data_IF_273463754096
#
_entry.id   IF_273463754096
#
_cell.length_a   1.000
_cell.length_b   1.000
_cell.length_c   1.000
_cell.angle_alpha   90.00
_cell.angle_beta   90.00
_cell.angle_gamma   90.00
#
_symmetry.space_group_name_H-M   'P 1'
#
loop_
_entity.id
_entity.type
_entity.pdbx_description
1 polymer ?
#
# COMPACT_ATOMS: atom_id res chain seq x y z
N UNK A 1 4.50 -24.58 -14.08
CA UNK A 1 5.46 -23.57 -12.87
C UNK A 1 4.19 -22.91 -11.95
N UNK A 2 3.47 -22.47 -12.73
CA UNK A 2 2.43 -21.37 -11.78
C UNK A 2 1.22 -22.25 -11.11
N UNK A 3 0.45 -23.34 -11.63
CA UNK A 3 -0.18 -24.26 -10.48
C UNK A 3 0.76 -24.98 -9.67
N UNK A 4 1.93 -25.15 -9.67
CA UNK A 4 2.84 -26.43 -9.01
C UNK A 4 3.05 -24.69 -7.92
N UNK A 5 3.45 -23.77 -7.77
CA UNK A 5 3.73 -22.79 -6.90
C UNK A 5 2.18 -22.22 -6.17
N UNK A 6 0.72 -22.46 -6.74
CA UNK A 6 -0.35 -21.91 -6.07
C UNK A 6 -0.81 -23.62 -5.69
N UNK A 7 -0.44 -24.69 -5.96
CA UNK A 7 -0.12 -25.78 -4.82
C UNK A 7 0.65 -25.97 -3.86
N UNK A 8 1.35 -25.31 -4.16
CA UNK A 8 2.58 -24.81 -2.93
C UNK A 8 1.97 -23.95 -1.94
N UNK A 9 1.48 -22.72 -2.56
CA UNK A 9 1.35 -22.15 -1.64
C UNK A 9 0.19 -21.73 -1.17
N UNK A 10 -0.89 -22.70 -1.30
CA UNK A 10 -2.30 -23.32 -1.13
C UNK A 10 -3.48 -22.22 -1.38
N UNK A 11 -3.31 -21.52 -2.89
CA UNK A 11 -3.66 -20.46 -3.56
C UNK A 11 -5.05 -20.96 -3.94
N UNK A 12 -6.21 -20.74 -3.89
CA UNK A 12 -7.42 -20.80 -4.76
C UNK A 12 -6.97 -20.51 -5.69
N UNK A 13 -6.95 -19.14 -6.16
CA UNK A 13 -7.00 -18.66 -7.11
C UNK A 13 -6.14 -17.27 -7.92
N UNK A 14 -5.37 -17.39 -8.77
CA UNK A 14 -4.36 -16.60 -9.10
C UNK A 14 -4.50 -15.62 -10.74
N UNK A 15 -4.55 -14.70 -10.65
CA UNK A 15 -4.36 -13.90 -11.93
C UNK A 15 -2.85 -13.25 -12.10
N UNK A 16 -2.63 -13.36 -13.80
CA UNK A 16 -1.16 -12.94 -13.86
C UNK A 16 -1.34 -12.05 -15.32
N UNK A 17 -0.91 -10.67 -15.32
CA UNK A 17 -0.90 -10.11 -16.23
C UNK A 17 0.53 -10.10 -16.56
N UNK A 18 1.24 -10.37 -17.76
CA UNK A 18 2.95 -10.22 -18.29
C UNK A 18 2.53 -9.39 -19.46
N UNK A 19 3.43 -7.85 -18.91
CA UNK A 19 3.33 -7.09 -20.30
C UNK A 19 4.96 -7.30 -20.71
N UNK A 20 5.14 -7.47 -22.19
CA UNK A 20 6.82 -7.08 -22.62
C UNK A 20 6.83 -6.25 -23.99
N UNK A 21 7.35 -5.15 -24.12
CA UNK A 21 7.75 -4.69 -25.36
C UNK A 21 5.97 -3.57 -25.84
N UNK A 22 5.45 -3.05 -24.36
CA UNK A 22 4.35 -2.62 -24.71
C UNK A 22 2.58 -3.40 -25.31
N UNK A 23 3.39 -4.93 -25.25
CA UNK A 23 2.28 -5.97 -25.58
C UNK A 23 2.27 -6.70 -24.42
N UNK A 24 0.69 -7.28 -24.31
CA UNK A 24 0.17 -8.09 -23.59
C UNK A 24 1.06 -9.57 -23.81
N UNK A 25 1.46 -10.61 -23.23
CA UNK A 25 2.18 -11.53 -23.69
C UNK A 25 1.83 -12.37 -22.70
N UNK A 26 0.66 -11.95 -21.61
CA UNK A 26 0.03 -12.98 -20.99
C UNK A 26 -1.22 -12.28 -20.09
N UNK A 27 -2.28 -12.42 -20.51
CA UNK A 27 -3.46 -12.34 -19.27
C UNK A 27 -4.48 -13.13 -18.93
N UNK A 28 -4.13 -14.08 -17.59
CA UNK A 28 -4.84 -15.14 -17.73
C UNK A 28 -5.25 -15.61 -16.01
N UNK A 29 -6.63 -16.12 -15.83
CA UNK A 29 -6.79 -16.72 -14.30
C UNK A 29 -6.38 -18.20 -14.54
N UNK A 30 -6.17 -17.97 -13.19
CA UNK A 30 -5.87 -19.49 -12.66
C UNK A 30 -6.79 -20.01 -11.24
N UNK A 31 -7.42 -21.09 -11.43
CA UNK A 31 -7.65 -21.72 -9.93
C UNK A 31 -9.42 -20.96 -9.73
N UNK A 32 -9.78 -21.13 -9.16
CA UNK A 32 -11.34 -20.46 -8.23
C UNK A 32 -11.06 -18.76 -7.66
N UNK A 33 -12.31 -17.76 -7.91
CA UNK A 33 -12.38 -16.69 -7.32
C UNK A 33 -13.40 -16.46 -6.22
N UNK A 34 -14.27 -18.38 -6.01
CA UNK A 34 -14.71 -18.55 -5.29
C UNK A 34 -14.91 -19.99 -5.56
N UNK A 35 -14.51 -20.93 -4.35
CA UNK A 35 -14.29 -22.21 -4.21
C UNK A 35 -16.09 -23.21 -4.15
N UNK A 36 -16.61 -22.64 -3.34
CA UNK A 36 -18.30 -23.43 -3.22
C UNK A 36 -19.04 -22.47 -4.47
N UNK A 37 -18.97 -21.55 -5.13
CA UNK A 37 -19.62 -21.16 -6.53
C UNK A 37 -18.51 -22.21 -7.63
N UNK A 38 -17.60 -22.22 -7.30
CA UNK A 38 -17.32 -23.00 -8.35
C UNK A 38 -16.35 -21.74 -9.53
N UNK A 39 -16.86 -20.73 -9.15
CA UNK A 39 -16.67 -19.24 -9.82
C UNK A 39 -15.06 -19.28 -10.50
N UNK A 40 -14.75 -19.40 -11.47
CA UNK A 40 -13.47 -19.14 -11.98
C UNK A 40 -12.58 -17.42 -11.72
N UNK A 41 -11.31 -17.77 -11.66
CA UNK A 41 -10.42 -16.63 -11.66
C UNK A 41 -9.86 -16.36 -13.27
N UNK A 42 -10.84 -15.04 -13.61
CA UNK A 42 -10.65 -14.54 -15.18
C UNK A 42 -9.78 -12.70 -15.24
N UNK A 43 -9.58 -12.15 -16.01
CA UNK A 43 -8.93 -11.20 -16.10
C UNK A 43 -9.58 -9.80 -15.67
N UNK A 44 -11.36 -10.01 -15.29
CA UNK A 44 -11.85 -8.99 -14.60
C UNK A 44 -12.08 -9.34 -13.24
N UNK A 45 -11.82 -10.31 -12.57
CA UNK A 45 -11.55 -10.74 -11.55
C UNK A 45 -11.26 -9.86 -10.51
N UNK A 46 -11.67 -9.17 -9.45
CA UNK A 46 -11.23 -8.16 -8.93
C UNK A 46 -10.71 -8.58 -7.02
N UNK A 47 -9.64 -7.90 -6.73
CA UNK A 47 -8.67 -8.28 -5.51
C UNK A 47 -8.00 -7.26 -4.79
N UNK A 48 -8.53 -7.26 -3.36
CA UNK A 48 -7.39 -6.08 -2.78
C UNK A 48 -6.26 -6.53 -3.49
N UNK A 49 -5.79 -5.23 -3.55
CA UNK A 49 -4.13 -5.00 -4.07
C UNK A 49 -2.81 -4.58 -3.05
N UNK A 50 -4.35 -4.59 -2.03
CA UNK A 50 -2.92 -4.77 -0.65
C UNK A 50 -1.86 -3.06 -0.56
N UNK A 51 -1.03 -3.53 -0.14
CA UNK A 51 0.49 -2.71 -0.04
C UNK A 51 0.50 -1.57 -1.73
N UNK A 52 0.12 -2.76 -3.04
CA UNK A 52 0.28 -1.82 -3.92
C UNK A 52 -0.76 -0.61 -4.04
N UNK A 53 -1.54 -0.19 -3.30
CA UNK A 53 -2.30 0.76 -3.26
C UNK A 53 -1.55 2.20 -3.27
N UNK A 54 -0.38 1.82 -1.93
CA UNK A 54 0.66 2.95 -1.78
C UNK A 54 1.60 3.79 -2.73
N UNK A 55 1.52 3.03 -4.05
CA UNK A 55 1.97 3.87 -5.34
C UNK A 55 0.76 4.32 -6.04
N UNK A 56 -0.09 4.40 -6.18
CA UNK A 56 -1.44 4.87 -6.47
C UNK A 56 -1.30 6.63 -5.36
N UNK A 57 -1.48 6.42 -4.33
CA UNK A 57 -1.49 7.63 -3.56
C UNK A 57 -0.09 8.29 -3.29
N UNK A 58 1.14 7.48 -3.52
CA UNK A 58 2.01 8.33 -3.58
C UNK A 58 1.86 9.13 -5.13
N UNK A 59 1.79 8.71 -5.79
CA UNK A 59 1.31 9.18 -7.63
C UNK A 59 0.66 10.41 -7.47
N UNK A 60 -0.65 10.56 -6.60
CA UNK A 60 -1.65 11.49 -6.28
C UNK A 60 -1.04 12.60 -5.44
N UNK A 61 0.29 11.80 -4.47
CA UNK A 61 0.63 13.13 -3.91
C UNK A 61 1.55 14.18 -4.84
N UNK A 62 2.54 13.39 -5.71
CA UNK A 62 3.70 13.84 -6.66
C UNK A 62 2.91 14.68 -7.51
N UNK A 63 1.58 14.93 -8.06
CA UNK A 63 0.48 15.19 -8.66
C UNK A 63 0.70 16.67 -8.28
N UNK A 64 -0.26 16.66 -6.84
CA UNK A 64 -0.23 17.55 -6.03
C UNK A 64 0.84 18.43 -5.77
N UNK A 65 2.11 17.94 -6.06
CA UNK A 65 2.92 18.66 -5.97
C UNK A 65 3.59 19.66 -6.75
N UNK A 66 3.28 18.79 -7.93
CA UNK A 66 3.67 19.11 -9.24
C UNK A 66 2.27 20.29 -9.87
N UNK A 67 1.48 20.17 -9.37
CA UNK A 67 0.56 21.23 -9.45
C UNK A 67 0.74 22.65 -8.37
N UNK A 68 1.44 22.43 -7.48
CA UNK A 68 2.03 23.20 -6.92
C UNK A 68 1.10 23.48 -5.69
N UNK A 69 0.66 22.44 -5.34
CA UNK A 69 -0.90 22.73 -4.29
C UNK A 69 -0.22 22.71 -2.74
N UNK A 70 0.83 22.03 -2.55
CA UNK A 70 1.85 21.16 -1.91
C UNK A 70 3.21 21.44 -2.17
N UNK A 71 4.14 21.12 -1.31
CA UNK A 71 5.61 21.35 -1.18
C UNK A 71 5.73 19.85 -0.43
N UNK A 72 6.72 19.14 -0.68
CA UNK A 72 6.96 17.73 -0.54
C UNK A 72 7.92 18.30 1.02
N UNK A 73 8.51 19.15 1.36
CA UNK A 73 9.03 19.64 2.37
C UNK A 73 8.21 20.33 3.48
N UNK A 74 6.71 20.60 3.25
CA UNK A 74 5.82 20.93 4.03
C UNK A 74 5.76 19.86 5.30
N UNK A 75 5.05 20.57 6.22
CA UNK A 75 5.20 19.68 7.42
C UNK A 75 3.48 18.94 7.63
N UNK A 76 3.37 17.65 7.81
CA UNK A 76 2.39 16.98 7.97
C UNK A 76 1.15 17.72 8.83
N UNK A 77 2.02 18.47 10.13
CA UNK A 77 0.84 19.05 10.98
C UNK A 77 0.24 20.07 10.33
N UNK A 78 0.77 20.50 9.06
CA UNK A 78 -0.10 21.77 8.31
C UNK A 78 -1.29 21.44 7.97
N UNK A 79 -1.60 20.08 7.41
CA UNK A 79 -2.48 19.74 6.92
C UNK A 79 -3.29 18.96 7.78
N UNK A 80 -2.96 18.05 8.80
CA UNK A 80 -3.53 17.19 9.96
C UNK A 80 -3.45 18.14 11.12
N UNK A 81 -4.31 18.95 11.52
CA UNK A 81 -4.39 19.89 12.89
C UNK A 81 -4.81 18.65 13.97
N UNK A 82 -3.56 18.81 14.92
CA UNK A 82 -3.49 17.26 16.02
C UNK A 82 -2.30 16.74 15.66
N UNK A 83 -1.64 16.27 14.75
CA UNK A 83 -0.67 15.70 14.20
C UNK A 83 0.68 16.25 15.12
N UNK A 84 0.55 15.38 15.71
CA UNK A 84 1.92 15.21 16.41
C UNK A 84 3.04 13.97 16.67
N UNK A 85 4.36 14.33 16.58
CA UNK A 85 5.38 13.26 16.91
C UNK A 85 6.25 13.82 18.29
N UNK A 86 7.37 12.76 18.98
CA UNK A 86 7.98 13.02 19.47
C UNK A 86 9.00 11.65 19.79
N UNK A 87 10.43 12.76 19.60
CA UNK A 87 11.58 11.76 19.72
C UNK A 87 12.58 12.64 21.35
N UNK A 88 12.90 11.37 21.53
CA UNK A 88 13.73 12.00 22.50
C UNK A 88 13.08 13.22 23.76
N UNK A 89 11.49 12.72 24.12
CA UNK A 89 11.19 13.73 24.74
C UNK A 89 10.59 15.38 24.47
N UNK A 90 11.06 15.55 22.72
CA UNK A 90 11.36 16.57 21.85
C UNK A 90 10.26 16.08 20.88
N UNK A 91 9.50 17.63 20.63
CA UNK A 91 8.52 17.66 19.40
C UNK A 91 9.42 17.35 18.14
N UNK A 92 9.09 16.53 16.69
CA UNK A 92 9.65 16.81 15.63
C UNK A 92 8.42 16.40 14.72
N UNK A 93 8.73 17.82 13.94
CA UNK A 93 7.92 17.57 12.64
C UNK A 93 8.41 16.32 11.67
N UNK A 94 7.57 16.22 10.97
CA UNK A 94 7.68 14.92 9.74
C UNK A 94 6.93 16.12 8.08
N UNK A 95 7.87 15.87 7.54
CA UNK A 95 7.19 16.47 6.28
C UNK A 95 6.49 15.25 5.27
N UNK A 96 5.84 15.62 4.37
CA UNK A 96 5.52 14.31 3.14
C UNK A 96 6.30 13.65 2.58
N UNK A 97 7.62 13.92 2.39
CA UNK A 97 8.54 13.31 1.61
C UNK A 97 9.17 12.62 2.74
N UNK A 98 9.30 12.43 3.86
CA UNK A 98 9.64 11.55 5.00
C UNK A 98 8.62 10.78 5.33
N UNK A 99 7.02 10.96 4.71
CA UNK A 99 6.29 9.88 4.67
C UNK A 99 6.27 8.57 3.53
N UNK A 100 6.56 9.37 2.14
CA UNK A 100 7.04 8.71 0.62
C UNK A 100 7.74 8.26 1.13
N UNK A 101 9.20 8.62 2.03
CA UNK A 101 9.81 7.54 1.74
C UNK A 101 10.17 6.69 2.37
N UNK A 102 9.03 6.76 3.70
CA UNK A 102 9.15 5.44 4.73
C UNK A 102 10.13 6.12 6.45
N UNK A 103 10.74 7.32 5.94
CA UNK A 103 11.54 7.80 6.83
C UNK A 103 11.14 8.75 7.84
N UNK A 104 10.40 8.67 8.19
CA UNK A 104 9.15 9.25 9.68
C UNK A 104 9.49 8.81 10.40
N UNK A 105 9.85 7.46 10.89
CA UNK A 105 10.35 6.90 11.85
C UNK A 105 8.91 7.15 12.60
N UNK A 106 7.36 6.64 12.32
CA UNK A 106 6.59 6.00 12.54
C UNK A 106 6.69 4.69 12.56
N UNK A 107 6.23 3.87 13.79
CA UNK A 107 6.11 2.25 13.70
C UNK A 107 5.35 2.10 13.50
N UNK A 108 5.79 0.91 12.80
CA UNK A 108 5.07 -0.09 11.25
C UNK A 108 3.53 -0.80 11.70
N UNK A 109 4.07 -1.03 13.02
CA UNK A 109 2.71 -1.86 13.56
C UNK A 109 2.31 -1.37 15.07
N UNK A 110 1.10 -1.60 15.29
CA UNK A 110 0.15 -1.56 16.68
C UNK A 110 0.71 -2.25 17.28
N UNK A 111 1.40 -2.74 18.01
CA UNK A 111 1.58 -3.61 19.17
C UNK A 111 0.90 -3.64 20.04
N UNK A 112 0.43 -4.39 20.99
CA UNK A 112 -0.05 -4.68 22.31
C UNK A 112 0.14 -3.56 23.31
N UNK A 113 1.53 -2.95 23.12
CA UNK A 113 2.38 -1.98 24.21
C UNK A 113 2.38 -0.55 23.94
N UNK A 114 1.62 -0.80 22.33
CA UNK A 114 1.45 0.41 21.59
C UNK A 114 -0.34 0.80 21.93
N UNK A 115 -0.88 0.13 22.19
CA UNK A 115 -2.42 0.41 22.91
C UNK A 115 -2.45 0.69 24.44
N UNK A 116 -1.47 0.93 25.08
CA UNK A 116 -1.24 1.47 26.58
C UNK A 116 -0.59 2.23 26.80
N UNK A 117 -0.63 3.53 26.14
CA UNK A 117 0.18 4.70 26.96
C UNK A 117 -1.11 5.14 27.46
N UNK A 118 -1.73 4.53 28.31
CA UNK A 118 -2.47 5.55 29.16
C UNK A 118 -2.23 6.35 29.98
N UNK A 119 -2.38 7.53 29.74
CA UNK A 119 -2.45 9.14 29.97
C UNK A 119 -2.00 10.59 29.26
N UNK A 120 -3.15 10.14 28.00
CA UNK A 120 -3.30 11.38 28.42
C UNK A 120 -4.78 11.81 28.17
#
# INVERSE_FOLDING_TARGET
MVETAMKKGDIPGLAILIIKDNKIFLNKGYGYANIEKKAKVNPHTQFEIASNTKAFTGYAILQLAQEGKINLNDKVSTFIPGFKMKYEDKERDITIEQLLAQTSGIPGDITEENRYSKQY
#
